data_IF_752569122651
#
_entry.id   IF_752569122651
#
_cell.length_a   1.000
_cell.length_b   1.000
_cell.length_c   1.000
_cell.angle_alpha   90.00
_cell.angle_beta   90.00
_cell.angle_gamma   90.00
#
_symmetry.space_group_name_H-M   'P 1'
#
loop_
_entity.id
_entity.type
_entity.pdbx_description
1 polymer ?
#
# COMPACT_ATOMS: atom_id res chain seq x y z
N UNK A 1 12.59 8.25 -24.61
CA UNK A 1 13.08 6.80 -24.24
C UNK A 1 14.09 6.64 -23.26
N UNK A 2 13.17 6.63 -21.68
CA UNK A 2 14.35 7.04 -21.13
C UNK A 2 14.52 5.75 -19.77
N UNK A 3 13.87 4.66 -20.06
CA UNK A 3 13.65 3.44 -18.85
C UNK A 3 13.66 2.24 -19.91
N UNK A 4 14.91 1.91 -20.32
CA UNK A 4 15.12 0.67 -20.42
C UNK A 4 15.47 -0.34 -19.71
N UNK A 5 15.90 0.19 -18.38
CA UNK A 5 16.29 -0.42 -17.06
C UNK A 5 15.00 -0.54 -15.94
N UNK A 6 14.71 -2.06 -15.80
CA UNK A 6 14.10 -2.17 -14.53
C UNK A 6 15.06 -2.55 -13.93
N UNK A 7 14.67 -2.13 -12.48
CA UNK A 7 15.13 -1.99 -11.21
C UNK A 7 14.50 -3.12 -9.91
N UNK A 8 15.29 -4.18 -9.84
CA UNK A 8 14.99 -5.85 -9.31
C UNK A 8 15.75 -5.35 -7.47
N UNK A 9 14.70 -5.62 -6.65
CA UNK A 9 15.01 -5.29 -5.14
C UNK A 9 15.27 -6.93 -4.61
N UNK A 10 16.45 -7.58 -4.42
CA UNK A 10 17.00 -8.86 -4.53
C UNK A 10 16.62 -9.65 -5.48
N UNK A 11 17.49 -9.88 -6.51
CA UNK A 11 17.16 -10.67 -7.32
C UNK A 11 16.94 -11.93 -6.93
N UNK A 12 15.80 -13.38 -8.05
CA UNK A 12 16.37 -14.04 -8.10
C UNK A 12 17.19 -15.18 -7.63
N UNK A 13 18.11 -14.77 -8.44
CA UNK A 13 19.37 -15.49 -8.40
C UNK A 13 20.45 -14.97 -7.01
N UNK A 14 20.05 -14.25 -6.32
CA UNK A 14 20.76 -14.05 -5.08
C UNK A 14 20.50 -14.46 -3.46
N UNK A 15 19.64 -15.57 -4.00
CA UNK A 15 19.38 -16.23 -3.04
C UNK A 15 20.39 -17.23 -2.18
N UNK A 16 21.00 -17.58 -2.81
CA UNK A 16 22.18 -18.67 -2.50
C UNK A 16 23.96 -17.79 -2.38
N UNK A 17 23.42 -16.49 -2.69
CA UNK A 17 25.13 -15.66 -2.71
C UNK A 17 25.84 -15.95 -1.86
N UNK A 18 27.28 -16.20 -1.81
CA UNK A 18 27.78 -16.15 -0.24
C UNK A 18 28.52 -14.05 -0.07
N UNK A 19 28.23 -13.56 -0.81
CA UNK A 19 28.74 -12.30 -0.72
C UNK A 19 27.14 -11.59 0.25
N UNK A 20 26.67 -12.33 0.23
CA UNK A 20 24.73 -11.42 0.73
C UNK A 20 25.63 -10.95 2.21
N UNK A 21 26.58 -10.94 2.97
CA UNK A 21 27.29 -10.11 4.40
C UNK A 21 27.92 -9.24 4.01
N UNK A 22 29.14 -9.04 3.08
CA UNK A 22 30.18 -7.95 2.79
C UNK A 22 30.24 -7.72 1.46
N UNK A 23 28.97 -7.69 0.90
CA UNK A 23 29.60 -6.61 -0.43
C UNK A 23 28.33 -6.71 -1.76
N UNK A 24 26.61 -7.49 -1.81
CA UNK A 24 25.51 -7.60 -2.03
C UNK A 24 25.24 -6.44 -2.50
N UNK A 25 25.15 -5.83 -3.87
CA UNK A 25 24.07 -4.63 -4.37
C UNK A 25 22.93 -4.64 -4.01
N UNK A 26 21.95 -4.10 -3.28
CA UNK A 26 20.69 -3.90 -2.94
C UNK A 26 19.81 -3.90 -4.17
N UNK A 27 20.32 -3.24 -5.30
CA UNK A 27 19.54 -2.88 -6.09
C UNK A 27 20.43 -3.32 -7.51
N UNK A 28 19.92 -4.45 -8.06
CA UNK A 28 20.10 -4.45 -9.46
C UNK A 28 19.49 -3.78 -10.53
N UNK A 29 20.36 -3.29 -11.47
CA UNK A 29 19.66 -2.71 -12.96
C UNK A 29 19.81 -3.47 -13.78
N UNK A 30 18.83 -4.04 -14.38
CA UNK A 30 18.94 -5.07 -15.40
C UNK A 30 18.20 -4.27 -17.00
N UNK A 31 19.02 -4.46 -18.38
CA UNK A 31 18.37 -4.14 -19.29
C UNK A 31 17.17 -4.60 -19.77
N UNK A 32 16.43 -4.32 -20.36
CA UNK A 32 15.13 -4.79 -20.74
C UNK A 32 15.39 -5.86 -21.66
N UNK A 33 16.55 -5.26 -22.63
CA UNK A 33 17.14 -5.98 -23.95
C UNK A 33 18.00 -7.09 -23.42
N UNK A 34 18.39 -7.56 -22.24
CA UNK A 34 19.02 -8.34 -21.98
C UNK A 34 18.61 -9.37 -22.09
N UNK A 35 16.75 -9.69 -21.76
CA UNK A 35 15.91 -10.90 -21.74
C UNK A 35 14.84 -10.28 -22.27
N UNK A 36 14.16 -10.44 -23.23
CA UNK A 36 12.86 -9.22 -23.83
C UNK A 36 11.84 -10.72 -22.89
N UNK A 37 11.62 -11.43 -23.06
CA UNK A 37 10.55 -12.64 -22.49
C UNK A 37 10.57 -12.18 -20.89
N UNK A 38 11.97 -11.94 -19.81
CA UNK A 38 11.86 -12.26 -18.98
C UNK A 38 12.01 -10.98 -18.22
N UNK A 39 12.21 -9.83 -19.04
CA UNK A 39 12.40 -8.81 -18.57
C UNK A 39 11.37 -8.08 -19.10
N UNK A 40 10.42 -8.26 -19.22
CA UNK A 40 9.00 -6.99 -20.01
C UNK A 40 8.83 -6.12 -19.36
N UNK A 41 8.25 -4.80 -20.15
CA UNK A 41 7.95 -4.02 -19.55
C UNK A 41 5.85 -4.06 -20.05
N UNK A 42 5.17 -3.79 -19.31
CA UNK A 42 4.83 -2.76 -17.98
C UNK A 42 4.82 -3.64 -16.43
N UNK A 43 5.67 -3.32 -16.04
CA UNK A 43 5.42 -3.42 -14.17
C UNK A 43 3.48 -2.38 -14.17
N UNK A 44 3.61 -1.66 -14.82
CA UNK A 44 2.60 -0.70 -14.54
C UNK A 44 1.09 -0.95 -14.89
N UNK A 45 0.77 -1.77 -15.38
CA UNK A 45 0.03 -2.16 -16.34
C UNK A 45 -0.34 -3.89 -16.16
N UNK A 46 -0.04 -4.55 -16.12
CA UNK A 46 -0.79 -6.04 -15.42
C UNK A 46 -1.49 -6.30 -14.52
N UNK A 47 -1.97 -6.97 -14.26
CA UNK A 47 -3.21 -7.32 -13.45
C UNK A 47 -2.95 -7.59 -12.37
N UNK A 48 -2.05 -7.49 -11.84
CA UNK A 48 -1.36 -7.85 -10.52
C UNK A 48 -0.96 -6.28 -9.76
N UNK A 49 -0.42 -5.57 -10.96
CA UNK A 49 -0.02 -4.37 -10.71
C UNK A 49 -1.28 -3.30 -10.27
N UNK A 50 -2.42 -3.37 -10.82
CA UNK A 50 -3.92 -3.02 -10.79
C UNK A 50 -4.19 -3.47 -9.46
N UNK A 51 -4.20 -4.48 -9.55
CA UNK A 51 -4.67 -4.99 -7.89
C UNK A 51 -4.49 -4.49 -6.48
N UNK A 52 -2.34 -3.83 -7.09
CA UNK A 52 -2.23 -3.85 -5.44
C UNK A 52 -2.16 -1.94 -5.69
N UNK A 53 -2.25 -1.30 -6.97
CA UNK A 53 -2.49 -0.15 -6.88
C UNK A 53 -3.66 0.70 -6.12
N UNK A 54 -4.96 -0.24 -6.58
CA UNK A 54 -6.21 -0.51 -5.72
C UNK A 54 -6.24 -0.20 -4.42
N UNK A 55 -5.52 -1.50 -3.71
CA UNK A 55 -5.29 -1.32 -2.50
C UNK A 55 -4.48 0.07 -1.83
N UNK A 56 -3.49 0.82 -2.58
CA UNK A 56 -2.82 2.02 -2.44
C UNK A 56 -3.87 2.97 -2.40
N UNK A 57 -4.79 3.03 -3.32
CA UNK A 57 -6.22 4.44 -3.37
C UNK A 57 -7.20 3.83 -2.38
N UNK A 58 -7.12 3.03 -1.69
CA UNK A 58 -8.24 2.42 -0.65
C UNK A 58 -7.73 3.25 0.46
N UNK A 59 -6.31 3.21 0.71
CA UNK A 59 -5.41 3.55 2.06
C UNK A 59 -5.69 5.10 1.92
N UNK A 60 -5.24 5.96 0.61
CA UNK A 60 -5.21 7.61 0.22
C UNK A 60 -6.84 8.13 0.64
N UNK A 61 -7.97 6.93 0.34
CA UNK A 61 -9.15 7.65 0.88
C UNK A 61 -9.13 7.33 2.04
N UNK A 62 -9.16 6.76 2.88
CA UNK A 62 -9.25 6.48 4.38
C UNK A 62 -8.20 8.04 4.93
N UNK A 63 -7.00 7.73 4.94
CA UNK A 63 -6.27 9.30 4.91
C UNK A 63 -7.01 10.89 4.17
N UNK A 64 -7.55 10.76 3.80
CA UNK A 64 -8.45 11.94 3.03
C UNK A 64 -9.11 12.27 3.89
N UNK A 65 -10.26 11.20 4.60
CA UNK A 65 -11.26 10.83 5.42
C UNK A 65 -10.50 11.66 6.91
N UNK A 66 -9.63 10.94 7.53
CA UNK A 66 -9.02 11.12 8.57
C UNK A 66 -8.61 12.81 8.74
N UNK A 67 -8.10 13.48 7.21
CA UNK A 67 -7.85 14.69 7.04
C UNK A 67 -9.03 15.60 7.70
N UNK A 68 -10.34 15.61 6.20
CA UNK A 68 -11.29 16.30 6.31
C UNK A 68 -12.28 16.24 7.69
N UNK A 69 -12.17 14.97 7.94
CA UNK A 69 -13.54 14.64 9.00
C UNK A 69 -12.90 14.91 10.26
N UNK A 70 -11.80 13.83 10.81
CA UNK A 70 -11.17 13.69 12.34
C UNK A 70 -10.18 14.61 12.44
N UNK A 71 -10.61 16.04 11.90
CA UNK A 71 -9.50 17.07 12.31
C UNK A 71 -8.48 17.44 12.07
N UNK A 72 -7.68 16.15 11.47
CA UNK A 72 -5.89 15.90 11.53
C UNK A 72 -5.52 17.24 10.61
N UNK A 73 -6.38 17.43 9.43
CA UNK A 73 -5.69 19.29 8.80
C UNK A 73 -5.64 20.14 9.78
N UNK A 74 -6.95 20.10 11.22
CA UNK A 74 -6.57 21.50 12.15
C UNK A 74 -6.27 21.43 13.32
N UNK A 75 -5.59 19.79 13.40
CA UNK A 75 -4.72 19.93 14.89
C UNK A 75 -3.57 20.82 15.07
N UNK A 76 -3.46 21.65 16.08
CA UNK A 76 -2.18 22.26 16.37
C UNK A 76 -1.36 21.32 17.71
N UNK A 77 -1.87 20.67 17.58
CA UNK A 77 -0.63 19.74 18.57
C UNK A 77 0.73 19.22 17.81
N UNK A 78 2.08 19.19 19.09
CA UNK A 78 2.69 18.87 18.00
C UNK A 78 3.51 17.66 18.95
N UNK A 79 4.44 17.16 18.97
CA UNK A 79 5.38 16.40 19.27
C UNK A 79 4.59 14.65 19.95
N UNK A 80 4.75 14.47 20.65
CA UNK A 80 3.81 12.95 21.43
C UNK A 80 2.43 13.45 21.49
N UNK A 81 1.93 14.67 21.84
CA UNK A 81 0.57 15.31 21.67
C UNK A 81 0.14 14.37 20.49
N UNK A 82 0.91 15.05 19.80
CA UNK A 82 -0.10 15.01 17.84
C UNK A 82 0.08 13.37 17.47
N UNK A 83 0.84 12.56 17.79
CA UNK A 83 0.99 11.10 17.96
C UNK A 83 -0.51 10.58 18.50
N UNK A 84 -0.77 10.63 19.77
CA UNK A 84 -2.08 10.32 20.12
C UNK A 84 -3.65 11.12 19.90
N UNK A 85 -2.85 11.90 19.31
CA UNK A 85 -4.59 12.56 18.75
C UNK A 85 -4.29 11.99 17.14
N UNK A 86 -3.64 11.43 16.60
CA UNK A 86 -3.19 10.74 15.71
C UNK A 86 -3.92 9.19 15.95
N UNK A 87 -3.53 8.77 16.73
CA UNK A 87 -4.02 7.27 17.33
C UNK A 87 -5.28 7.19 17.68
N UNK A 88 -5.78 8.20 18.72
CA UNK A 88 -7.47 8.20 19.08
C UNK A 88 -8.02 8.73 17.51
N UNK A 89 -7.45 9.43 16.44
CA UNK A 89 -8.40 9.92 15.42
C UNK A 89 -8.37 8.43 14.21
N UNK A 90 -7.58 7.77 14.03
CA UNK A 90 -7.27 6.12 13.50
C UNK A 90 -8.42 5.39 14.21
N UNK A 91 -7.91 5.05 15.55
CA UNK A 91 -9.16 4.23 16.24
C UNK A 91 -10.45 4.49 16.31
N UNK A 92 -11.15 5.75 16.53
CA UNK A 92 -12.32 6.30 16.15
C UNK A 92 -12.71 6.17 14.58
N UNK A 93 -11.98 6.17 14.20
CA UNK A 93 -12.75 6.21 12.25
C UNK A 93 -12.30 4.62 12.03
N UNK A 94 -11.53 3.47 12.69
CA UNK A 94 -11.47 1.96 13.06
C UNK A 94 -13.50 1.55 12.99
N UNK A 95 -13.75 1.83 14.49
CA UNK A 95 -14.52 1.40 15.55
C UNK A 95 -16.15 2.29 14.78
N UNK A 96 -16.28 3.18 13.82
CA UNK A 96 -16.86 3.90 12.94
C UNK A 96 -17.42 2.78 11.86
N UNK A 97 -16.37 2.38 11.11
CA UNK A 97 -16.35 1.55 10.12
C UNK A 97 -17.06 -0.11 10.32
N UNK A 98 -16.28 -0.26 11.45
CA UNK A 98 -16.62 -1.45 11.91
C UNK A 98 -18.05 -1.69 12.60
N UNK A 99 -18.77 -0.58 13.22
CA UNK A 99 -19.90 -0.28 13.56
C UNK A 99 -20.66 -0.28 12.03
N UNK A 100 -20.58 0.26 10.96
CA UNK A 100 -21.45 0.34 10.02
C UNK A 100 -21.11 -1.01 8.79
N UNK A 101 -20.47 -1.69 9.41
CA UNK A 101 -20.00 -3.02 8.67
C UNK A 101 -20.97 -3.91 9.58
N UNK A 102 -21.05 -3.88 10.69
CA UNK A 102 -21.60 -4.39 11.25
C UNK A 102 -23.43 -4.84 10.91
N UNK A 103 -23.56 -3.08 11.06
CA UNK A 103 -25.36 -3.37 10.95
C UNK A 103 -25.39 -3.45 9.41
N UNK A 104 -24.64 -2.96 8.39
CA UNK A 104 -24.81 -3.33 6.91
C UNK A 104 -24.72 -5.09 6.97
N UNK A 105 -24.14 -5.57 7.52
CA UNK A 105 -24.48 -7.23 7.71
C UNK A 105 -25.92 -7.29 8.58
N UNK A 106 -26.47 -7.10 9.57
CA UNK A 106 -27.70 -7.09 10.17
C UNK A 106 -28.77 -6.75 8.95
N UNK A 107 -28.61 -5.74 8.15
CA UNK A 107 -29.88 -5.44 7.27
C UNK A 107 -29.86 -5.98 6.14
N UNK A 108 -28.64 -6.85 5.40
CA UNK A 108 -28.03 -7.81 4.47
C UNK A 108 -28.95 -8.94 4.65
N UNK A 109 -29.01 -9.26 6.24
CA UNK A 109 -29.58 -10.58 6.30
C UNK A 109 -31.09 -10.59 6.38
N UNK A 110 -31.86 -9.42 6.97
CA UNK A 110 -33.24 -8.88 7.22
C UNK A 110 -33.65 -8.79 5.71
N UNK A 111 -33.31 -8.75 4.74
CA UNK A 111 -33.12 -8.55 3.31
C UNK A 111 -33.46 -9.43 2.82
N UNK A 112 -32.74 -10.79 2.99
CA UNK A 112 -32.78 -12.24 2.45
C UNK A 112 -34.19 -12.92 2.93
N UNK A 113 -34.28 -12.83 4.33
CA UNK A 113 -35.28 -13.69 4.62
C UNK A 113 -36.84 -12.81 4.76
N UNK A 114 -36.96 -11.87 4.12
CA UNK A 114 -38.35 -10.91 3.42
C UNK A 114 -38.19 -11.39 1.99
#
# INVERSE_FOLDING_TARGET
AKYETLRYTKPSQCKDCPFSDSGCQKVFKIRIQTDLRKHAYPARGSESFTKLYNKRTAVERVFAYLKEYFGMKRTRHRGVRAGVDFQLSTLAYNLSKFALDKLNKQLNSFQKVA
#
